data_IF_009612205427
#
_entry.id   IF_009612205427
#
_cell.length_a   1.000
_cell.length_b   1.000
_cell.length_c   1.000
_cell.angle_alpha   90.00
_cell.angle_beta   90.00
_cell.angle_gamma   90.00
#
_symmetry.space_group_name_H-M   'P 1'
#
loop_
_entity.id
_entity.type
_entity.pdbx_description
1 polymer ?
#
# COMPACT_ATOMS: atom_id res chain seq x y z
N UNK A 1 -22.78 16.14 26.58
CA UNK A 1 -22.65 15.73 25.00
C UNK A 1 -21.64 14.26 24.79
N UNK A 2 -22.42 13.24 24.31
CA UNK A 2 -22.20 12.15 24.13
C UNK A 2 -21.47 12.19 22.87
N UNK A 3 -20.11 11.84 22.66
CA UNK A 3 -19.38 11.10 21.40
C UNK A 3 -18.13 10.28 21.65
N UNK A 4 -18.50 9.25 22.40
CA UNK A 4 -17.77 7.77 22.30
C UNK A 4 -16.52 7.64 21.17
N UNK A 5 -15.86 7.10 22.69
CA UNK A 5 -14.95 6.47 22.35
C UNK A 5 -15.08 5.41 20.93
N UNK A 6 -13.69 4.75 20.14
CA UNK A 6 -13.78 3.86 19.42
C UNK A 6 -12.38 3.93 18.66
N UNK A 7 -11.29 4.14 18.75
CA UNK A 7 -10.38 3.60 17.85
C UNK A 7 -9.39 3.00 19.04
N UNK A 8 -9.15 2.33 19.36
CA UNK A 8 -8.79 0.94 19.61
C UNK A 8 -9.10 0.05 19.17
N UNK A 9 -8.14 0.72 17.59
CA UNK A 9 -8.68 -0.08 16.68
C UNK A 9 -8.00 -2.04 17.07
N UNK A 10 -9.08 -2.38 17.15
CA UNK A 10 -8.78 -4.04 17.81
C UNK A 10 -7.47 -4.84 17.37
N UNK A 11 -6.37 -4.82 17.84
CA UNK A 11 -5.24 -5.87 18.10
C UNK A 11 -6.15 -7.21 17.94
N UNK A 12 -7.43 -7.36 17.54
CA UNK A 12 -7.30 -8.39 16.87
C UNK A 12 -6.36 -9.70 16.44
N UNK A 13 -6.23 -10.56 16.95
CA UNK A 13 -6.03 -11.74 16.80
C UNK A 13 -6.52 -12.81 15.21
N UNK A 14 -7.02 -11.07 14.26
CA UNK A 14 -7.55 -11.23 13.20
C UNK A 14 -6.63 -12.49 12.28
N UNK A 15 -7.53 -12.68 11.98
CA UNK A 15 -7.36 -13.44 10.84
C UNK A 15 -7.17 -12.86 9.50
N UNK A 16 -5.64 -12.71 9.39
CA UNK A 16 -5.48 -11.68 7.81
C UNK A 16 -6.23 -12.37 6.56
N UNK A 17 -7.13 -11.70 6.16
CA UNK A 17 -7.79 -11.97 4.94
C UNK A 17 -6.63 -12.76 3.90
N UNK A 18 -6.72 -13.82 2.82
CA UNK A 18 -6.09 -14.34 1.90
C UNK A 18 -6.11 -13.31 1.28
N UNK A 19 -6.56 -12.21 0.58
CA UNK A 19 -5.93 -11.08 0.01
C UNK A 19 -5.02 -10.12 0.77
N UNK A 20 -5.33 -9.64 1.84
CA UNK A 20 -4.22 -9.13 2.79
C UNK A 20 -3.03 -9.86 2.72
N UNK A 21 -2.81 -11.37 2.70
CA UNK A 21 -1.55 -11.71 2.79
C UNK A 21 -0.54 -12.01 1.66
N UNK A 22 -1.59 -11.73 0.89
CA UNK A 22 -0.70 -11.70 -0.58
C UNK A 22 -0.50 -10.54 -1.21
N UNK A 23 -1.20 -9.12 -0.32
CA UNK A 23 -0.55 -7.97 -0.79
C UNK A 23 0.45 -7.61 -0.07
N UNK A 24 0.87 -8.33 0.62
CA UNK A 24 1.69 -7.97 1.54
C UNK A 24 3.28 -8.65 0.96
N UNK A 25 3.55 -9.89 0.19
CA UNK A 25 4.27 -10.57 -1.03
C UNK A 25 4.12 -9.66 -2.00
N UNK A 26 3.42 -9.03 -2.58
CA UNK A 26 3.40 -8.45 -3.98
C UNK A 26 3.76 -6.69 -3.59
N UNK A 27 3.11 -6.51 -2.88
CA UNK A 27 3.93 -4.73 -2.57
C UNK A 27 5.53 -5.24 -2.53
N UNK A 28 5.69 -5.82 -2.00
CA UNK A 28 7.16 -6.43 -1.88
C UNK A 28 8.04 -6.11 -3.04
N UNK A 29 7.04 -7.39 -3.70
CA UNK A 29 7.71 -7.75 -4.86
C UNK A 29 7.49 -6.74 -6.04
N UNK A 30 6.48 -6.07 -5.84
CA UNK A 30 6.13 -4.78 -7.16
C UNK A 30 8.04 -3.75 -6.80
N UNK A 31 7.99 -3.16 -5.71
CA UNK A 31 8.83 -2.45 -5.41
C UNK A 31 10.24 -2.89 -5.81
N UNK A 32 10.71 -4.00 -5.08
CA UNK A 32 12.04 -4.77 -5.84
C UNK A 32 12.17 -5.14 -7.31
N UNK A 33 11.08 -5.28 -8.19
CA UNK A 33 11.15 -5.37 -9.71
C UNK A 33 10.47 -4.33 -10.30
N UNK A 34 10.43 -3.11 -9.68
CA UNK A 34 10.00 -1.50 -10.39
C UNK A 34 10.96 -1.56 -11.24
N UNK A 35 10.86 -0.64 -12.86
CA UNK A 35 12.12 0.10 -13.12
C UNK A 35 12.44 1.27 -12.05
N UNK A 36 13.21 1.98 -12.57
CA UNK A 36 13.92 3.37 -11.77
C UNK A 36 12.95 4.45 -11.99
N UNK A 37 12.35 4.29 -13.54
CA UNK A 37 11.28 5.13 -13.93
C UNK A 37 9.72 5.20 -13.00
N UNK A 38 9.78 4.07 -12.26
CA UNK A 38 8.47 3.79 -11.33
C UNK A 38 8.98 4.11 -9.79
N UNK A 39 7.96 4.81 -9.29
CA UNK A 39 8.19 5.16 -7.70
C UNK A 39 6.53 4.71 -7.35
N UNK A 40 6.15 3.63 -6.72
CA UNK A 40 4.86 3.58 -5.71
C UNK A 40 4.68 4.11 -4.17
N UNK A 41 4.06 4.58 -4.12
CA UNK A 41 3.88 5.62 -2.92
C UNK A 41 2.06 4.61 -2.11
N UNK A 42 2.52 4.98 -1.29
CA UNK A 42 1.39 4.56 -0.37
C UNK A 42 0.83 5.59 0.74
N UNK A 43 0.06 6.50 0.39
CA UNK A 43 -0.46 7.40 1.20
C UNK A 43 -1.07 6.90 2.50
N UNK A 44 -1.65 5.50 2.55
CA UNK A 44 -1.42 4.68 3.99
C UNK A 44 -1.20 3.55 3.96
N UNK A 45 -0.07 3.65 5.14
CA UNK A 45 0.41 2.18 4.76
C UNK A 45 -0.22 1.29 5.23
N UNK A 46 -1.32 1.33 6.46
CA UNK A 46 -2.24 0.20 6.73
C UNK A 46 -3.32 -0.12 5.15
N UNK A 47 -3.12 0.79 4.32
CA UNK A 47 -3.98 0.21 3.08
C UNK A 47 -3.16 -0.45 2.07
N UNK A 48 -2.40 -1.03 1.65
CA UNK A 48 -2.00 -1.95 0.96
C UNK A 48 -2.36 -1.75 -0.77
N UNK A 49 -3.87 -1.81 -0.90
CA UNK A 49 -4.74 -2.08 -2.11
C UNK A 49 -5.07 -0.68 -2.73
N UNK A 50 -4.78 0.66 -1.84
CA UNK A 50 -4.55 2.07 -2.29
C UNK A 50 -3.87 2.43 -2.14
N UNK A 51 -2.66 2.42 -3.38
CA UNK A 51 -1.31 3.11 -3.67
C UNK A 51 -1.35 3.65 -4.98
N UNK A 52 -0.53 4.66 -5.67
CA UNK A 52 -0.47 5.40 -6.46
C UNK A 52 1.12 4.79 -7.34
N UNK A 53 1.04 4.49 -8.49
CA UNK A 53 2.41 4.20 -8.93
C UNK A 53 2.51 5.57 -10.48
N UNK A 54 3.72 6.18 -9.73
CA UNK A 54 4.40 7.47 -10.31
C UNK A 54 5.00 6.76 -11.49
N UNK A 55 4.71 7.43 -12.50
CA UNK A 55 5.76 6.95 -14.02
C UNK A 55 6.86 8.27 -14.58
N UNK A 56 7.85 8.06 -14.46
CA UNK A 56 8.52 9.10 -14.76
C UNK A 56 9.39 8.39 -16.01
N UNK A 57 8.88 9.32 -17.41
CA UNK A 57 9.43 8.69 -18.51
C UNK A 57 10.88 9.51 -18.35
N UNK A 58 12.14 8.65 -19.21
CA UNK A 58 13.72 9.13 -19.07
C UNK A 58 13.83 9.45 -20.60
N UNK A 59 13.29 9.29 -21.59
CA UNK A 59 12.84 9.81 -23.04
C UNK A 59 11.86 11.23 -22.99
N UNK A 60 13.24 12.45 -22.91
CA UNK A 60 12.30 13.49 -23.74
C UNK A 60 12.53 13.17 -24.97
N UNK A 61 11.68 12.68 -25.75
CA UNK A 61 11.04 12.72 -27.16
C UNK A 61 11.91 13.85 -28.05
N UNK A 62 13.10 14.41 -27.98
CA UNK A 62 13.42 15.40 -28.89
C UNK A 62 13.10 14.69 -30.66
#
# INVERSE_FOLDING_TARGET
KLKRDDATASISTRRVSVREKLLLTEVAELEANSPWTCKVHFPDPNKLRCFQLIVTPDEVYL
#
